data_IF_223861757444
#
_entry.id   IF_223861757444
#
_cell.length_a   1.000
_cell.length_b   1.000
_cell.length_c   1.000
_cell.angle_alpha   90.00
_cell.angle_beta   90.00
_cell.angle_gamma   90.00
#
_symmetry.space_group_name_H-M   'P 1'
#
loop_
_entity.id
_entity.type
_entity.pdbx_description
1 polymer ?
#
# COMPACT_ATOMS: atom_id res chain seq x y z
N UNK A 1 33.57 -13.32 -22.74
CA UNK A 1 32.99 -15.06 -22.04
C UNK A 1 31.48 -14.55 -21.90
N UNK A 2 30.84 -15.05 -22.60
CA UNK A 2 28.92 -14.89 -22.73
C UNK A 2 28.84 -16.82 -22.52
N UNK A 3 27.77 -16.35 -21.35
CA UNK A 3 27.10 -17.65 -21.30
C UNK A 3 25.56 -17.98 -22.01
N UNK A 4 25.30 -18.93 -22.80
CA UNK A 4 24.86 -19.16 -23.83
C UNK A 4 23.59 -19.30 -22.93
N UNK A 5 21.95 -18.46 -23.32
CA UNK A 5 21.13 -18.87 -22.85
C UNK A 5 20.61 -19.67 -24.37
N UNK A 6 20.08 -21.23 -24.14
CA UNK A 6 19.39 -21.68 -24.60
C UNK A 6 18.05 -21.65 -25.26
N UNK A 7 17.73 -20.99 -26.09
CA UNK A 7 16.28 -20.74 -26.48
C UNK A 7 16.09 -21.95 -27.21
N UNK A 8 14.32 -22.44 -26.53
CA UNK A 8 13.29 -23.36 -27.30
C UNK A 8 12.82 -22.57 -28.39
N UNK A 9 13.08 -22.64 -29.58
CA UNK A 9 12.41 -22.38 -30.56
C UNK A 9 10.91 -23.19 -31.26
N UNK A 10 9.69 -22.72 -30.97
CA UNK A 10 8.91 -23.24 -31.65
C UNK A 10 8.39 -22.48 -32.24
N UNK A 11 8.15 -22.57 -33.53
CA UNK A 11 7.30 -22.43 -35.02
C UNK A 11 6.64 -21.03 -34.64
N UNK A 12 7.06 -19.66 -36.01
CA UNK A 12 6.54 -19.53 -36.88
C UNK A 12 4.93 -19.31 -37.19
N UNK A 13 4.60 -18.15 -36.41
CA UNK A 13 2.85 -17.87 -37.54
C UNK A 13 2.00 -17.50 -36.50
N UNK A 14 2.16 -17.12 -35.53
CA UNK A 14 0.70 -16.06 -34.98
C UNK A 14 1.86 -14.88 -33.99
N UNK A 15 1.44 -13.94 -34.41
CA UNK A 15 2.08 -12.72 -33.40
C UNK A 15 1.93 -13.07 -31.86
N UNK A 16 2.52 -13.20 -31.18
CA UNK A 16 2.45 -13.77 -29.65
C UNK A 16 2.40 -11.44 -29.66
N UNK A 17 0.95 -11.52 -29.59
CA UNK A 17 -0.02 -10.57 -29.08
C UNK A 17 -0.30 -10.87 -27.12
N UNK A 18 0.74 -10.26 -26.52
CA UNK A 18 0.48 -10.80 -25.14
C UNK A 18 -0.95 -10.49 -24.95
N UNK A 19 -1.63 -11.10 -24.94
CA UNK A 19 -3.69 -10.89 -24.54
C UNK A 19 -3.66 -10.63 -23.15
N UNK A 20 -2.10 -10.11 -22.68
CA UNK A 20 -2.42 -9.49 -20.70
C UNK A 20 -1.99 -8.38 -20.76
N UNK A 21 -1.16 -7.77 -21.40
CA UNK A 21 -0.85 -6.46 -21.72
C UNK A 21 -2.39 -5.70 -21.80
N UNK A 22 -3.15 -4.96 -21.48
CA UNK A 22 -3.66 -3.73 -21.47
C UNK A 22 -3.19 -2.43 -22.12
N UNK A 23 -2.83 -1.97 -23.13
CA UNK A 23 -2.67 -1.15 -23.74
C UNK A 23 -3.80 -0.09 -23.30
N UNK A 24 -3.53 0.83 -21.86
CA UNK A 24 -4.02 2.12 -22.01
C UNK A 24 -4.20 1.96 -20.35
N UNK A 25 -3.14 2.10 -19.44
CA UNK A 25 -3.07 2.71 -18.17
C UNK A 25 -2.33 3.59 -17.84
N UNK A 26 -2.00 4.75 -18.43
CA UNK A 26 -1.52 5.81 -18.61
C UNK A 26 -1.41 6.85 -17.13
N UNK A 27 -2.72 6.59 -16.63
CA UNK A 27 -3.52 7.52 -15.89
C UNK A 27 -3.19 6.82 -14.75
N UNK A 28 -2.91 5.67 -14.10
CA UNK A 28 -2.28 5.09 -13.13
C UNK A 28 -0.91 4.74 -13.00
N UNK A 29 -0.53 4.88 -14.20
CA UNK A 29 1.38 5.29 -13.94
C UNK A 29 2.03 5.51 -12.74
N UNK A 30 1.31 7.47 -12.93
CA UNK A 30 1.84 7.62 -11.41
C UNK A 30 1.59 7.75 -10.09
N UNK A 31 0.86 6.72 -9.51
CA UNK A 31 0.83 6.14 -8.45
C UNK A 31 2.20 5.19 -7.54
N UNK A 32 2.88 4.99 -6.89
CA UNK A 32 3.65 4.65 -6.39
C UNK A 32 3.63 3.21 -6.29
N UNK A 33 2.42 2.88 -6.20
CA UNK A 33 1.97 1.39 -6.21
C UNK A 33 1.37 0.86 -7.76
N UNK A 34 1.77 1.45 -8.94
CA UNK A 34 1.38 1.13 -10.04
C UNK A 34 2.17 -0.20 -10.46
N UNK A 35 2.93 -0.55 -10.07
CA UNK A 35 3.74 -1.85 -10.31
C UNK A 35 3.52 -2.94 -9.59
N UNK A 36 2.30 -2.81 -8.34
CA UNK A 36 1.81 -3.49 -7.84
C UNK A 36 0.24 -4.04 -8.79
N UNK A 37 -0.22 -3.14 -9.42
CA UNK A 37 -1.12 -3.34 -10.63
C UNK A 37 -1.07 -4.66 -11.86
N UNK A 38 -0.78 -5.85 -10.81
CA UNK A 38 -1.22 -7.34 -11.43
C UNK A 38 -2.21 -7.40 -12.20
N UNK A 39 -2.28 -8.25 -13.12
CA UNK A 39 -3.73 -8.66 -13.69
C UNK A 39 -4.58 -9.00 -12.62
N UNK A 40 -5.84 -8.01 -12.65
CA UNK A 40 -7.17 -8.70 -11.35
C UNK A 40 -7.80 -9.92 -12.41
N UNK A 41 -7.38 -10.66 -11.98
CA UNK A 41 -7.67 -12.30 -11.91
C UNK A 41 -9.54 -12.21 -11.88
N UNK A 42 -10.28 -12.14 -12.92
CA UNK A 42 -11.52 -12.80 -12.40
C UNK A 42 -11.82 -13.98 -11.77
N UNK A 43 -12.64 -14.35 -11.28
CA UNK A 43 -12.88 -14.92 -10.28
C UNK A 43 -13.45 -16.21 -10.99
N UNK A 44 -12.98 -17.19 -10.47
CA UNK A 44 -13.94 -18.53 -11.57
C UNK A 44 -15.25 -18.77 -11.25
N UNK A 45 -16.49 -18.67 -12.50
CA UNK A 45 -17.46 -18.27 -12.02
C UNK A 45 -18.52 -19.34 -10.83
N UNK A 46 -17.61 -20.90 -10.94
CA UNK A 46 -18.03 -21.16 -9.33
C UNK A 46 -18.28 -20.04 -8.21
N UNK A 47 -17.76 -19.55 -7.61
CA UNK A 47 -16.87 -18.79 -6.69
C UNK A 47 -18.62 -17.67 -6.39
N UNK A 48 -19.13 -17.40 -8.05
CA UNK A 48 -20.04 -16.18 -7.74
C UNK A 48 -21.96 -16.54 -7.35
N UNK A 49 -21.95 -17.79 -7.56
CA UNK A 49 -23.12 -18.69 -7.20
C UNK A 49 -23.47 -20.14 -6.81
N UNK A 50 -23.92 -20.63 -5.46
CA UNK A 50 -24.45 -22.19 -5.61
C UNK A 50 -23.35 -22.45 -4.24
N UNK A 51 -23.06 -23.81 -4.33
CA UNK A 51 -22.62 -24.52 -2.88
C UNK A 51 -21.37 -23.82 -2.80
N UNK A 52 -20.64 -23.26 -3.78
CA UNK A 52 -19.46 -22.54 -3.18
C UNK A 52 -19.16 -21.34 -3.68
N UNK A 53 -19.91 -20.71 -3.64
CA UNK A 53 -20.17 -19.29 -3.52
C UNK A 53 -19.39 -18.35 -2.50
N UNK A 54 -18.34 -17.69 -3.21
CA UNK A 54 -17.71 -17.05 -1.70
C UNK A 54 -18.56 -15.98 -1.31
N UNK A 55 -18.09 -16.73 0.43
CA UNK A 55 -19.22 -15.69 1.26
C UNK A 55 -17.80 -14.92 1.97
N UNK A 56 -17.85 -13.58 2.55
CA UNK A 56 -17.10 -12.73 2.86
C UNK A 56 -16.89 -13.00 4.39
N UNK A 57 -16.12 -13.08 5.18
CA UNK A 57 -16.04 -13.53 6.85
C UNK A 57 -15.51 -12.43 7.33
N UNK A 58 -16.65 -12.29 8.32
CA UNK A 58 -16.87 -10.60 8.84
C UNK A 58 -16.43 -11.21 10.31
N UNK A 59 -15.70 -9.96 11.20
CA UNK A 59 -15.96 -9.65 12.71
C UNK A 59 -16.92 -11.29 13.72
N UNK A 60 -18.21 -10.46 13.10
CA UNK A 60 -19.41 -11.57 13.61
C UNK A 60 -19.30 -12.61 13.24
N UNK A 61 -19.32 -13.42 12.06
CA UNK A 61 -19.28 -14.75 11.82
C UNK A 61 -18.12 -15.56 12.13
N UNK A 62 -17.17 -14.87 12.56
CA UNK A 62 -16.21 -15.03 13.06
C UNK A 62 -16.41 -15.54 14.69
N UNK A 63 -16.94 -14.57 15.79
CA UNK A 63 -17.40 -14.64 16.93
C UNK A 63 -18.47 -15.72 17.09
N UNK A 64 -19.31 -15.88 16.08
CA UNK A 64 -20.60 -16.70 16.28
C UNK A 64 -19.84 -18.40 15.92
N UNK A 65 -18.59 -18.39 15.06
CA UNK A 65 -18.12 -19.76 14.94
C UNK A 65 -17.01 -19.90 16.20
N UNK A 66 -16.61 -19.15 17.03
CA UNK A 66 -15.95 -19.54 18.30
C UNK A 66 -17.17 -19.47 19.43
N UNK A 67 -18.55 -18.98 19.42
CA UNK A 67 -19.64 -19.52 20.13
C UNK A 67 -19.93 -20.60 20.19
N UNK A 68 -19.95 -21.40 18.54
CA UNK A 68 -20.48 -22.54 18.34
C UNK A 68 -19.47 -23.45 18.95
N UNK A 69 -18.25 -23.37 19.04
CA UNK A 69 -17.22 -24.21 19.30
C UNK A 69 -16.84 -24.12 20.57
N UNK A 70 -17.20 -23.11 21.31
CA UNK A 70 -17.26 -22.69 22.95
C UNK A 70 -18.80 -24.55 23.05
N UNK A 71 -19.22 -24.07 22.72
CA UNK A 71 -21.23 -25.31 23.00
C UNK A 71 -20.68 -26.57 22.76
N UNK A 72 -19.66 -26.49 21.73
CA UNK A 72 -19.74 -27.75 21.39
C UNK A 72 -19.01 -28.59 22.34
N UNK A 73 -17.55 -27.52 22.72
CA UNK A 73 -16.76 -28.04 23.88
C UNK A 73 -17.32 -28.38 25.30
N UNK A 74 -18.28 -27.55 25.75
CA UNK A 74 -18.74 -28.24 26.90
C UNK A 74 -20.24 -28.86 26.93
N UNK A 75 -21.10 -28.95 25.83
CA UNK A 75 -22.16 -29.75 25.49
C UNK A 75 -21.89 -31.36 25.16
N UNK A 76 -20.28 -31.18 24.04
CA UNK A 76 -20.23 -33.18 23.98
C UNK A 76 -21.26 -33.54 23.00
N UNK A 77 -22.16 -32.79 22.49
CA UNK A 77 -23.21 -33.88 22.01
C UNK A 77 -23.77 -32.84 20.87
N UNK A 78 -22.93 -32.39 19.95
CA UNK A 78 -23.38 -31.92 18.55
C UNK A 78 -23.07 -32.93 17.72
N UNK A 79 -23.95 -33.26 16.79
CA UNK A 79 -23.57 -34.25 15.83
C UNK A 79 -23.29 -34.02 15.23
N UNK A 80 -21.33 -34.29 13.99
CA UNK A 80 -20.59 -33.93 13.33
C UNK A 80 -21.44 -33.81 12.12
N UNK A 81 -22.73 -34.61 11.93
CA UNK A 81 -23.54 -35.17 10.76
C UNK A 81 -24.43 -34.11 10.19
N UNK A 82 -24.80 -33.34 11.18
CA UNK A 82 -26.06 -32.42 11.49
C UNK A 82 -25.18 -31.08 11.31
N UNK A 83 -24.14 -30.57 11.72
CA UNK A 83 -23.38 -29.57 11.86
C UNK A 83 -21.91 -29.89 11.49
N UNK A 84 -21.26 -29.86 10.01
CA UNK A 84 -20.51 -30.12 9.18
C UNK A 84 -18.88 -29.19 9.87
N UNK A 85 -19.64 -28.04 10.28
CA UNK A 85 -19.15 -26.73 10.71
C UNK A 85 -17.81 -27.07 11.84
N UNK A 86 -18.76 -28.01 12.68
CA UNK A 86 -18.00 -28.18 13.87
C UNK A 86 -16.77 -29.36 13.69
N UNK A 87 -16.35 -29.74 12.97
CA UNK A 87 -15.58 -30.39 12.33
C UNK A 87 -14.37 -29.08 11.93
N UNK A 88 -14.50 -28.16 11.81
CA UNK A 88 -13.40 -27.34 11.53
C UNK A 88 -13.10 -26.83 13.04
N UNK A 89 -13.59 -26.93 14.40
CA UNK A 89 -13.42 -26.27 15.62
C UNK A 89 -11.80 -26.96 16.09
N UNK A 90 -11.18 -25.86 16.22
CA UNK A 90 -9.82 -26.48 16.50
C UNK A 90 -9.69 -27.10 18.28
N UNK A 91 -8.29 -27.58 18.06
CA UNK A 91 -8.28 -27.97 19.36
C UNK A 91 -8.21 -28.04 20.74
N UNK A 92 -8.13 -26.27 20.85
CA UNK A 92 -8.13 -25.31 21.73
C UNK A 92 -9.00 -24.19 21.33
N UNK A 93 -10.10 -23.40 21.52
CA UNK A 93 -9.82 -21.94 21.81
C UNK A 93 -9.03 -20.98 22.22
N UNK A 94 -9.07 -21.47 23.78
CA UNK A 94 -8.18 -20.85 24.55
C UNK A 94 -7.06 -20.72 24.32
N UNK A 95 -6.07 -21.46 23.65
CA UNK A 95 -4.80 -21.37 22.98
C UNK A 95 -4.55 -20.22 22.46
N UNK A 96 -5.96 -20.59 21.06
CA UNK A 96 -5.73 -19.05 20.42
C UNK A 96 -6.08 -17.78 20.77
N UNK A 97 -6.83 -17.83 21.69
CA UNK A 97 -7.05 -16.90 21.93
C UNK A 97 -5.94 -16.04 23.01
N UNK A 98 -5.17 -16.54 24.24
CA UNK A 98 -4.21 -16.74 24.76
C UNK A 98 -2.95 -16.12 23.91
N UNK A 99 -2.67 -16.84 22.55
CA UNK A 99 -1.51 -16.65 22.38
C UNK A 99 -1.70 -15.25 20.88
N UNK A 100 -2.89 -15.20 20.41
CA UNK A 100 -3.13 -13.86 19.50
C UNK A 100 -3.43 -12.54 20.60
N UNK A 101 -4.10 -12.66 21.71
CA UNK A 101 -4.39 -11.74 22.29
C UNK A 101 -5.57 -10.59 21.73
N UNK A 102 -5.24 -9.85 21.32
CA UNK A 102 -6.14 -8.63 20.86
C UNK A 102 -5.85 -8.85 19.38
N UNK A 103 -5.40 -9.23 18.69
CA UNK A 103 -4.55 -9.48 17.46
C UNK A 103 -5.88 -10.15 16.34
N UNK A 104 -6.49 -9.40 15.58
CA UNK A 104 -7.72 -9.83 14.87
C UNK A 104 -7.20 -10.67 13.75
N UNK A 105 -5.42 -10.02 13.28
CA UNK A 105 -5.40 -11.02 11.70
C UNK A 105 -4.70 -12.33 12.20
N UNK A 106 -3.99 -12.66 13.62
CA UNK A 106 -3.56 -13.68 14.09
C UNK A 106 -4.84 -14.47 14.36
N UNK A 107 -5.61 -14.20 14.74
CA UNK A 107 -7.50 -14.75 15.23
C UNK A 107 -7.59 -15.33 13.99
N UNK A 108 -7.68 -14.67 12.95
CA UNK A 108 -8.66 -14.45 11.89
C UNK A 108 -7.93 -16.58 10.67
N UNK A 109 -6.86 -15.65 10.64
CA UNK A 109 -5.87 -16.81 10.33
C UNK A 109 -5.54 -18.06 10.74
N UNK A 110 -5.32 -17.96 12.13
CA UNK A 110 -5.52 -19.33 13.15
C UNK A 110 -7.24 -20.04 13.13
N UNK A 111 -8.28 -19.36 13.11
CA UNK A 111 -9.71 -20.23 12.34
C UNK A 111 -9.87 -20.15 11.72
N UNK A 112 -9.23 -19.66 10.75
CA UNK A 112 -10.12 -19.62 9.05
C UNK A 112 -9.32 -20.76 8.25
N UNK A 113 -8.12 -20.30 8.29
CA UNK A 113 -6.80 -21.26 8.13
C UNK A 113 -6.66 -22.76 8.98
N UNK A 114 -6.91 -22.49 10.20
CA UNK A 114 -6.96 -23.83 11.18
C UNK A 114 -5.55 -24.37 11.57
N UNK A 115 -5.01 -22.98 11.31
CA UNK A 115 -3.29 -23.79 11.42
C UNK A 115 -2.50 -22.73 12.22
N UNK A 116 -2.49 -22.26 13.78
CA UNK A 116 -1.74 -21.39 14.54
C UNK A 116 -0.46 -20.59 14.11
N UNK A 117 0.13 -21.39 13.54
CA UNK A 117 1.65 -21.08 12.82
C UNK A 117 1.17 -19.77 11.88
N UNK A 118 0.27 -20.06 11.23
CA UNK A 118 0.17 -19.11 10.57
C UNK A 118 0.00 -17.44 11.00
N UNK A 119 -1.19 -18.09 11.88
CA UNK A 119 -1.60 -16.71 12.80
C UNK A 119 -0.62 -16.14 13.40
N UNK A 120 0.10 -16.96 14.09
CA UNK A 120 1.45 -16.29 14.64
C UNK A 120 2.70 -15.19 13.13
N UNK A 121 2.48 -15.92 12.22
CA UNK A 121 3.21 -15.28 11.23
C UNK A 121 2.80 -14.30 10.29
N UNK A 122 1.50 -14.12 10.52
CA UNK A 122 0.57 -13.04 10.07
C UNK A 122 0.55 -11.95 11.08
N UNK A 123 0.38 -12.14 11.80
CA UNK A 123 0.55 -11.28 13.45
C UNK A 123 2.26 -10.41 12.89
N UNK A 124 3.17 -10.86 13.25
CA UNK A 124 4.71 -10.64 12.91
C UNK A 124 4.66 -9.75 11.25
N UNK A 125 3.91 -10.47 10.59
CA UNK A 125 4.07 -9.73 9.23
C UNK A 125 3.40 -8.32 9.36
N UNK A 126 2.28 -8.46 9.91
CA UNK A 126 1.19 -7.31 10.18
C UNK A 126 1.53 -6.37 11.01
N UNK A 127 2.03 -6.41 12.52
CA UNK A 127 3.42 -5.75 13.08
C UNK A 127 4.35 -4.96 12.40
N UNK A 128 5.47 -5.85 11.81
CA UNK A 128 6.15 -5.50 10.55
C UNK A 128 5.92 -4.54 10.05
N UNK A 129 4.88 -4.69 8.72
CA UNK A 129 3.99 -4.08 8.27
C UNK A 129 3.84 -2.44 8.42
N UNK A 130 2.76 -2.43 10.03
CA UNK A 130 2.55 -1.34 10.45
C UNK A 130 3.72 -0.18 10.48
N UNK A 131 4.76 -0.61 11.44
CA UNK A 131 6.20 0.01 11.39
C UNK A 131 6.84 0.20 10.21
N UNK A 132 7.38 -0.40 9.44
CA UNK A 132 7.45 -0.33 8.16
C UNK A 132 6.37 1.18 7.47
N UNK A 133 4.90 1.00 7.50
CA UNK A 133 4.39 1.94 6.92
C UNK A 133 4.62 3.25 7.85
N UNK A 134 5.01 3.19 8.87
CA UNK A 134 4.64 4.65 10.02
C UNK A 134 6.24 5.38 9.68
N UNK A 135 7.33 4.09 9.52
CA UNK A 135 8.54 4.67 9.17
C UNK A 135 8.19 5.59 7.47
N UNK A 136 7.80 4.38 6.57
CA UNK A 136 7.94 5.45 5.33
C UNK A 136 7.07 6.49 5.61
N UNK A 137 5.68 6.74 6.08
CA UNK A 137 4.63 7.72 6.01
C UNK A 137 6.01 8.74 6.77
N UNK A 138 6.49 9.05 7.98
CA UNK A 138 7.45 9.41 8.13
C UNK A 138 8.92 10.45 7.47
N UNK A 139 8.83 9.15 7.12
CA UNK A 139 10.37 9.62 5.90
C UNK A 139 9.60 10.57 4.87
N UNK A 140 8.26 9.93 4.01
CA UNK A 140 7.91 10.43 3.43
C UNK A 140 7.11 11.98 3.68
N UNK A 141 7.29 12.10 4.37
CA UNK A 141 6.54 13.52 4.81
C UNK A 141 7.17 14.46 3.67
N UNK A 142 6.38 15.33 3.17
CA UNK A 142 7.23 16.05 1.97
C UNK A 142 6.62 17.91 2.71
N UNK A 143 7.67 18.66 1.66
CA UNK A 143 7.02 19.88 2.16
C UNK A 143 5.47 20.32 1.84
N UNK A 144 4.88 19.86 1.29
CA UNK A 144 3.98 19.83 0.17
C UNK A 144 4.34 21.10 -1.04
N UNK A 145 3.22 20.95 -1.75
CA UNK A 145 2.90 21.69 -3.00
C UNK A 145 3.72 23.14 -2.35
N UNK A 146 4.37 23.93 -3.41
CA UNK A 146 4.16 24.78 -2.88
C UNK A 146 3.26 25.72 -4.09
N UNK A 147 2.25 26.21 -2.90
CA UNK A 147 1.32 27.23 -3.15
C UNK A 147 2.16 28.83 -3.75
N UNK A 148 2.08 29.29 -4.87
CA UNK A 148 2.57 30.20 -5.10
C UNK A 148 1.69 30.88 -5.95
N UNK A 149 1.23 31.99 -5.82
CA UNK A 149 0.42 32.80 -7.49
C UNK A 149 1.08 32.80 -8.47
N UNK A 150 1.40 32.14 -9.33
CA UNK A 150 1.38 32.04 -10.91
C UNK A 150 0.72 32.83 -11.93
N UNK A 151 1.26 34.37 -12.03
CA UNK A 151 0.71 35.16 -13.26
C UNK A 151 1.45 34.30 -14.29
N UNK A 152 0.89 34.32 -15.68
CA UNK A 152 1.31 33.66 -16.67
C UNK A 152 2.78 34.13 -17.29
N UNK A 153 3.78 34.93 -17.08
CA UNK A 153 4.86 35.38 -17.48
C UNK A 153 6.02 34.64 -16.17
N UNK A 154 5.74 33.77 -15.13
CA UNK A 154 6.53 33.05 -14.26
C UNK A 154 6.62 31.45 -14.59
N UNK A 155 7.15 30.76 -14.82
CA UNK A 155 7.80 29.59 -15.41
C UNK A 155 8.16 28.61 -14.17
N UNK A 156 7.52 27.70 -14.32
CA UNK A 156 8.04 26.58 -13.04
C UNK A 156 8.51 25.93 -13.65
N UNK A 157 10.76 25.39 -12.89
CA UNK A 157 11.33 24.73 -13.39
C UNK A 157 10.83 23.55 -13.80
N UNK A 158 12.21 22.91 -14.52
CA UNK A 158 11.95 20.70 -14.46
C UNK A 158 11.31 20.61 -13.40
N UNK A 159 12.58 20.57 -12.28
CA UNK A 159 12.39 19.97 -10.87
C UNK A 159 11.03 20.14 -10.22
N UNK A 160 10.11 20.92 -10.80
CA UNK A 160 9.02 21.64 -10.33
C UNK A 160 8.00 21.13 -10.87
N UNK A 161 7.85 19.69 -11.24
CA UNK A 161 6.62 19.30 -11.95
C UNK A 161 5.79 18.09 -10.74
N UNK A 162 6.72 17.70 -9.80
CA UNK A 162 6.83 16.93 -8.76
C UNK A 162 5.43 17.34 -8.10
N UNK A 163 4.59 16.28 -7.36
CA UNK A 163 3.37 16.29 -6.48
C UNK A 163 3.65 16.66 -5.30
N UNK A 164 4.72 15.96 -4.52
CA UNK A 164 5.04 15.99 -3.44
C UNK A 164 6.96 16.06 -3.56
N UNK A 165 7.35 17.34 -2.59
CA UNK A 165 8.57 17.40 -2.83
C UNK A 165 9.34 16.47 -1.58
N UNK A 166 10.12 15.58 -1.84
CA UNK A 166 10.66 15.15 -0.27
C UNK A 166 12.32 15.98 -0.34
N UNK A 167 13.01 15.27 0.96
CA UNK A 167 14.13 15.85 1.81
C UNK A 167 15.06 16.26 0.52
N UNK A 168 15.52 17.17 0.21
CA UNK A 168 16.35 17.62 -0.94
C UNK A 168 15.94 17.57 -2.13
N UNK A 169 14.80 18.00 -2.31
CA UNK A 169 14.24 18.14 -3.44
C UNK A 169 14.35 19.83 -3.99
N UNK A 170 14.31 20.30 -5.08
CA UNK A 170 14.31 21.36 -5.32
C UNK A 170 13.57 22.51 -6.50
N UNK A 171 12.95 23.10 -5.97
CA UNK A 171 11.53 23.31 -7.14
C UNK A 171 12.44 25.20 -7.61
N UNK A 172 13.06 25.37 -9.02
CA UNK A 172 13.03 26.44 -9.33
C UNK A 172 12.19 27.45 -10.51
N UNK A 173 11.84 28.70 -10.19
CA UNK A 173 11.05 29.72 -11.14
C UNK A 173 12.12 30.82 -11.66
N UNK A 174 11.55 30.66 -12.79
CA UNK A 174 12.09 31.79 -14.13
C UNK A 174 11.38 32.57 -14.63
N UNK A 175 11.28 33.66 -14.95
CA UNK A 175 10.59 34.53 -16.13
C UNK A 175 10.12 34.10 -17.43
N UNK A 176 9.39 34.51 -17.60
CA UNK A 176 9.06 34.67 -19.44
C UNK A 176 10.60 35.50 -19.79
N UNK A 177 11.43 35.43 -21.21
CA UNK A 177 12.73 35.86 -22.19
C UNK A 177 12.45 37.71 -22.02
N UNK A 178 11.20 38.22 -21.50
CA UNK A 178 11.10 39.29 -21.99
C UNK A 178 10.88 40.42 -20.72
N UNK A 179 11.02 39.55 -19.37
CA UNK A 179 10.71 39.70 -17.69
C UNK A 179 12.25 39.57 -17.19
N UNK A 180 12.28 39.98 -15.85
CA UNK A 180 13.42 39.65 -15.59
C UNK A 180 12.81 39.48 -14.13
N UNK A 181 13.74 38.20 -13.39
CA UNK A 181 13.70 37.47 -12.44
C UNK A 181 13.78 38.22 -11.23
N UNK A 182 13.06 38.63 -9.96
CA UNK A 182 13.13 39.70 -9.06
C UNK A 182 12.96 38.30 -8.03
N UNK A 183 13.71 38.69 -6.63
CA UNK A 183 13.61 37.73 -5.14
C UNK A 183 14.03 36.05 -5.49
N UNK A 184 13.61 35.53 -4.74
CA UNK A 184 14.69 34.29 -4.80
C UNK A 184 14.10 33.13 -5.58
N UNK A 185 14.59 32.40 -6.70
CA UNK A 185 14.25 31.50 -8.08
C UNK A 185 14.33 30.03 -7.28
N UNK A 186 15.15 29.64 -6.48
CA UNK A 186 14.62 28.56 -6.00
C UNK A 186 14.90 28.40 -4.29
N UNK A 187 14.03 27.02 -4.00
CA UNK A 187 13.38 26.64 -3.42
C UNK A 187 13.80 25.10 -2.80
N UNK A 188 14.19 25.02 -1.25
CA UNK A 188 15.00 23.78 -1.18
C UNK A 188 14.04 23.25 -0.11
N UNK A 189 13.48 21.86 -0.31
CA UNK A 189 12.57 21.06 1.02
C UNK A 189 13.63 20.29 1.63
N UNK A 190 13.85 20.86 2.63
CA UNK A 190 14.49 20.70 3.79
C UNK A 190 13.95 19.94 5.37
N UNK A 191 14.53 19.24 5.47
CA UNK A 191 14.22 18.79 7.92
C UNK A 191 14.43 19.83 8.46
N UNK A 192 13.60 20.38 9.09
CA UNK A 192 13.49 21.26 10.46
C UNK A 192 13.43 20.57 11.24
N UNK A 193 14.43 20.37 12.02
CA UNK A 193 14.13 19.59 13.53
C UNK A 193 14.03 20.71 14.94
N UNK A 194 12.67 20.35 15.68
CA UNK A 194 12.81 20.95 16.84
C UNK A 194 13.42 20.21 17.80
N UNK A 195 14.12 21.38 18.85
CA UNK A 195 14.94 21.07 19.69
C UNK A 195 15.86 19.63 19.64
N UNK A 196 15.92 19.30 20.70
CA UNK A 196 17.02 18.19 20.63
C UNK A 196 16.68 16.83 20.28
N UNK A 197 15.55 16.32 19.91
CA UNK A 197 15.07 15.15 19.38
C UNK A 197 14.85 14.93 18.02
N UNK A 198 16.12 14.02 17.37
CA UNK A 198 16.33 14.30 15.72
C UNK A 198 14.81 13.52 15.28
N UNK A 199 13.89 13.15 16.32
CA UNK A 199 12.54 12.23 15.54
C UNK A 199 11.58 13.26 15.64
N UNK A 200 12.00 14.37 16.05
CA UNK A 200 10.85 15.38 15.50
C UNK A 200 10.93 16.64 14.64
N UNK A 201 10.15 16.44 13.64
CA UNK A 201 10.77 17.34 12.84
C UNK A 201 9.72 17.70 11.73
N UNK A 202 9.75 18.45 10.64
CA UNK A 202 8.85 19.05 10.36
C UNK A 202 9.68 19.47 8.95
N UNK A 203 9.33 18.96 7.88
CA UNK A 203 9.66 19.58 6.12
C UNK A 203 9.03 20.53 6.13
N UNK A 204 9.93 21.90 6.11
CA UNK A 204 9.73 23.19 5.36
C UNK A 204 10.61 23.63 3.93
N UNK A 205 10.25 24.44 3.38
CA UNK A 205 10.59 25.10 2.19
C UNK A 205 11.78 26.17 3.08
N UNK A 206 12.67 26.47 2.41
CA UNK A 206 13.94 27.10 2.64
C UNK A 206 13.14 28.68 3.43
N UNK A 207 13.75 29.57 4.21
CA UNK A 207 13.06 31.32 4.44
C UNK A 207 13.45 31.81 2.88
N UNK A 208 12.67 32.40 2.61
CA UNK A 208 13.31 33.41 0.88
C UNK A 208 12.00 34.30 0.83
N UNK A 209 12.15 35.27 -0.22
CA UNK A 209 11.17 36.26 -0.31
C UNK A 209 10.53 35.63 -1.98
N UNK A 210 9.48 35.88 -2.06
CA UNK A 210 8.54 35.01 -2.90
C UNK A 210 9.06 35.92 -4.43
N UNK A 211 8.95 34.79 -5.34
CA UNK A 211 9.67 35.15 -6.29
C UNK A 211 8.68 36.28 -7.67
N UNK A 212 9.09 36.91 -8.12
CA UNK A 212 8.21 37.56 -9.14
C UNK A 212 9.14 38.10 -10.38
N UNK A 213 8.16 38.28 -11.24
CA UNK A 213 8.46 39.16 -12.55
C UNK A 213 7.99 40.51 -12.97
N UNK A 214 9.02 41.16 -13.16
CA UNK A 214 9.21 42.90 -13.71
C UNK A 214 9.61 42.83 -15.05
N UNK A 215 8.38 43.52 -16.46
CA UNK A 215 9.15 43.97 -17.03
C UNK A 215 10.09 44.51 -17.36
N UNK A 216 11.00 44.20 -18.10
CA UNK A 216 12.22 44.90 -18.97
C UNK A 216 12.28 46.60 -19.02
#
# INVERSE_FOLDING_TARGET
MGLISQSVRLSSGVAMTDMFETTSESAFSVFPDSYMKKPVYSTDSRYHSGSHAFVPQTQQTIDDFKRMCQNYYKDGMMDGNIYPEVRRCPDSLHSIETDCGSDVVCEFDSLLLQTRILGDKSKDEFQSFIVQRDLATTHYNSCGAVALEYPEYMIKGPTSVSRAYLEGDMVSFTCSQDHINMGDTEYQCTKMEYGHDANSFTMRWNEGIQPWCRSR
#
